data_IF_868315695063
#
_entry.id   IF_868315695063
#
_cell.length_a   1.000
_cell.length_b   1.000
_cell.length_c   1.000
_cell.angle_alpha   90.00
_cell.angle_beta   90.00
_cell.angle_gamma   90.00
#
_symmetry.space_group_name_H-M   'P 1'
#
loop_
_entity.id
_entity.type
_entity.pdbx_description
1 polymer ?
#
# COMPACT_ATOMS: atom_id res chain seq x y z
N UNK A 1 -23.34 17.95 2.60
CA UNK A 1 -22.26 17.19 2.93
C UNK A 1 -21.13 17.52 3.86
N UNK A 2 -21.64 17.21 5.24
CA UNK A 2 -20.20 17.29 6.36
C UNK A 2 -18.87 16.86 5.83
N UNK A 3 -17.73 17.87 5.43
CA UNK A 3 -17.01 18.05 5.10
C UNK A 3 -15.71 16.87 5.83
N UNK A 4 -14.97 15.63 5.22
CA UNK A 4 -14.58 15.16 6.33
C UNK A 4 -13.02 15.38 6.93
N UNK A 5 -13.35 15.54 8.45
CA UNK A 5 -12.15 16.07 8.76
C UNK A 5 -10.72 15.22 9.35
N UNK A 6 -11.41 13.67 9.31
CA UNK A 6 -10.61 12.82 9.64
C UNK A 6 -10.58 11.37 9.52
N UNK A 7 -9.66 10.77 9.02
CA UNK A 7 -9.48 9.28 8.19
C UNK A 7 -8.42 8.27 9.06
N UNK A 8 -9.20 7.32 9.20
CA UNK A 8 -8.66 6.36 9.93
C UNK A 8 -8.23 4.62 8.99
N UNK A 9 -7.27 4.19 8.92
CA UNK A 9 -6.93 3.46 8.71
C UNK A 9 -5.83 2.43 9.72
N UNK A 10 -6.81 1.27 10.15
CA UNK A 10 -6.27 0.38 11.59
C UNK A 10 -6.43 1.49 12.56
N UNK A 11 -4.57 1.59 12.94
CA UNK A 11 -3.74 2.14 14.06
C UNK A 11 -3.51 3.29 13.90
N UNK A 12 -3.51 4.19 12.41
CA UNK A 12 -2.92 5.32 12.20
C UNK A 12 -4.43 6.07 12.03
N UNK A 13 -4.25 7.30 12.37
CA UNK A 13 -5.11 8.25 11.98
C UNK A 13 -4.92 9.24 11.25
N UNK A 14 -5.41 10.13 10.74
CA UNK A 14 -5.15 11.71 10.04
C UNK A 14 -6.41 12.58 10.47
N UNK A 15 -6.31 13.62 11.16
CA UNK A 15 -6.99 14.73 11.83
C UNK A 15 -6.67 15.73 11.17
N UNK A 16 -7.47 16.67 10.60
CA UNK A 16 -7.63 18.10 10.21
C UNK A 16 -8.04 18.89 11.83
N UNK A 17 -7.09 19.31 12.33
CA UNK A 17 -7.50 20.46 13.55
C UNK A 17 -7.00 21.76 13.45
N UNK A 18 -7.66 22.54 13.22
CA UNK A 18 -7.92 23.97 13.09
C UNK A 18 -6.88 24.16 11.48
N UNK A 19 -5.57 24.59 12.09
CA UNK A 19 -4.32 24.97 10.79
C UNK A 19 -3.41 23.53 11.03
N UNK A 20 -3.77 22.49 11.71
CA UNK A 20 -2.54 21.31 11.80
C UNK A 20 -3.24 20.18 11.26
N UNK A 21 -2.43 19.30 10.66
CA UNK A 21 -2.42 18.16 10.19
C UNK A 21 -2.32 17.33 11.92
N UNK A 22 -2.99 16.41 12.16
CA UNK A 22 -2.59 15.65 13.39
C UNK A 22 -2.51 14.69 12.98
N UNK A 23 -1.29 13.45 12.73
CA UNK A 23 -1.12 12.11 12.45
C UNK A 23 -0.83 11.44 13.43
N UNK A 24 -1.64 10.55 13.93
CA UNK A 24 -1.63 9.49 15.34
C UNK A 24 -1.09 8.03 14.90
N UNK A 25 -0.03 7.75 15.03
CA UNK A 25 1.05 6.45 14.44
C UNK A 25 0.72 5.49 16.26
N UNK A 26 1.10 4.67 15.75
CA UNK A 26 1.30 3.11 17.16
C UNK A 26 1.95 3.75 18.30
N UNK A 27 3.08 4.87 18.35
CA UNK A 27 3.57 5.11 19.42
C UNK A 27 3.68 6.77 19.59
N UNK A 28 3.38 7.57 18.62
CA UNK A 28 3.09 8.86 18.46
C UNK A 28 2.35 9.72 18.25
N UNK A 29 2.07 11.02 18.47
CA UNK A 29 0.65 11.47 17.48
C UNK A 29 2.24 13.04 16.79
N UNK A 30 1.97 13.04 15.95
CA UNK A 30 2.55 14.10 15.21
C UNK A 30 1.90 15.51 14.76
N UNK A 31 2.18 16.23 14.80
CA UNK A 31 1.36 17.50 14.10
C UNK A 31 1.98 18.40 13.04
N UNK A 32 1.61 18.78 11.72
CA UNK A 32 2.26 19.00 10.72
C UNK A 32 1.45 20.73 10.42
N UNK A 33 2.13 21.49 10.29
CA UNK A 33 0.91 22.90 10.20
C UNK A 33 0.99 22.90 8.08
N UNK A 34 -0.53 22.66 7.92
CA UNK A 34 -0.51 22.81 6.72
C UNK A 34 -0.15 23.40 5.41
N UNK A 35 0.38 24.91 5.95
CA UNK A 35 1.25 25.27 5.25
C UNK A 35 2.37 25.14 4.73
N UNK A 36 3.01 24.16 5.42
CA UNK A 36 4.02 22.83 5.18
C UNK A 36 4.09 21.86 4.61
N UNK A 37 2.89 21.87 3.77
CA UNK A 37 2.49 20.23 3.10
C UNK A 37 2.89 20.75 1.82
N UNK A 38 3.83 20.15 0.83
CA UNK A 38 4.34 20.59 -0.33
C UNK A 38 3.25 19.59 -1.17
N UNK A 39 2.88 18.45 -1.43
CA UNK A 39 2.11 17.88 -2.38
C UNK A 39 1.24 16.77 -1.10
N UNK A 40 -0.09 16.42 -2.07
CA UNK A 40 -0.81 15.08 -1.21
C UNK A 40 -0.90 14.40 -2.61
N UNK A 41 -0.49 13.14 -2.52
CA UNK A 41 -0.55 11.93 -3.40
C UNK A 41 -1.11 11.01 -3.30
N UNK A 42 -2.03 10.04 -4.18
CA UNK A 42 -2.83 8.84 -3.66
C UNK A 42 -2.53 7.64 -4.87
N UNK A 43 -1.75 6.60 -4.64
CA UNK A 43 -1.13 5.98 -5.07
C UNK A 43 -1.18 4.23 -4.54
N UNK A 44 -1.46 3.53 -6.16
CA UNK A 44 -1.51 2.22 -5.72
C UNK A 44 -0.08 2.04 -4.68
N UNK A 45 0.13 0.89 -3.85
CA UNK A 45 0.85 0.12 -3.03
C UNK A 45 2.41 0.04 -3.93
N UNK A 46 3.80 1.06 -3.88
CA UNK A 46 4.43 -0.12 -4.49
C UNK A 46 5.02 -1.51 -4.39
N UNK A 47 5.74 -2.14 -5.36
CA UNK A 47 6.01 -2.84 -5.65
C UNK A 47 4.97 -4.47 -5.88
N UNK A 48 3.74 -4.15 -6.16
CA UNK A 48 2.27 -4.84 -6.52
C UNK A 48 2.82 -5.77 -7.17
N UNK A 49 3.09 -5.20 -9.01
CA UNK A 49 3.71 -5.72 -10.07
C UNK A 49 4.99 -6.99 -9.60
N UNK A 50 5.81 -6.56 -9.15
CA UNK A 50 7.44 -7.26 -8.82
C UNK A 50 6.30 -8.39 -8.25
N UNK A 51 5.34 -8.37 -7.36
CA UNK A 51 5.21 -9.78 -6.75
C UNK A 51 4.55 -10.40 -7.81
N UNK A 52 3.39 -10.28 -8.54
CA UNK A 52 3.02 -11.26 -9.55
C UNK A 52 4.20 -11.65 -10.42
N UNK A 53 5.16 -10.74 -11.20
CA UNK A 53 5.97 -11.46 -11.73
C UNK A 53 6.75 -12.37 -11.47
N UNK A 54 6.97 -12.19 -10.00
CA UNK A 54 7.84 -13.63 -8.94
C UNK A 54 7.02 -14.30 -9.04
N UNK A 55 5.55 -14.30 -8.98
CA UNK A 55 4.93 -15.66 -8.22
C UNK A 55 4.38 -16.03 -9.78
N UNK A 56 4.48 -15.63 -11.24
CA UNK A 56 4.25 -16.17 -12.68
C UNK A 56 5.83 -16.97 -13.08
N UNK A 57 7.11 -16.31 -12.47
CA UNK A 57 8.40 -17.06 -12.39
C UNK A 57 8.37 -18.48 -11.14
N UNK A 58 7.85 -18.61 -10.21
CA UNK A 58 7.33 -19.54 -9.28
C UNK A 58 6.84 -20.85 -10.49
N UNK A 59 5.71 -20.24 -10.47
CA UNK A 59 4.67 -21.22 -11.27
C UNK A 59 5.26 -21.69 -12.68
N UNK A 60 5.74 -20.90 -13.65
CA UNK A 60 6.58 -21.63 -14.64
C UNK A 60 7.60 -22.41 -14.46
N UNK A 61 8.69 -21.94 -13.55
CA UNK A 61 9.71 -22.90 -12.73
C UNK A 61 9.34 -24.10 -12.43
N UNK A 62 7.98 -24.23 -12.17
CA UNK A 62 7.15 -25.24 -11.27
C UNK A 62 7.06 -26.58 -12.76
N UNK A 63 6.10 -25.70 -13.55
CA UNK A 63 5.55 -26.42 -14.77
C UNK A 63 6.64 -27.07 -15.35
N UNK A 64 7.88 -26.40 -15.78
CA UNK A 64 9.21 -26.76 -16.35
C UNK A 64 9.64 -28.07 -15.16
N UNK A 65 9.91 -27.85 -14.36
CA UNK A 65 10.33 -28.66 -13.28
C UNK A 65 9.81 -29.97 -13.55
N UNK A 66 8.63 -30.29 -13.41
CA UNK A 66 7.10 -30.95 -13.33
C UNK A 66 7.60 -31.99 -14.99
N UNK A 67 6.99 -30.84 -16.15
CA UNK A 67 7.09 -31.90 -17.35
C UNK A 67 7.83 -31.87 -18.08
N UNK A 68 9.20 -31.20 -18.15
CA UNK A 68 10.41 -31.32 -19.12
C UNK A 68 11.63 -31.83 -18.43
N UNK A 69 11.68 -31.87 -17.24
CA UNK A 69 13.09 -32.55 -16.31
C UNK A 69 12.47 -34.14 -16.12
N UNK A 70 13.60 -34.71 -16.00
CA UNK A 70 13.44 -36.04 -15.80
C UNK A 70 13.16 -36.18 -14.29
N UNK A 71 11.80 -37.56 -14.02
CA UNK A 71 11.73 -37.33 -13.10
C UNK A 71 12.53 -38.11 -12.28
N UNK A 72 12.99 -36.88 -11.27
CA UNK A 72 14.02 -37.51 -10.13
C UNK A 72 13.63 -36.75 -8.79
N UNK A 73 14.24 -37.23 -7.88
CA UNK A 73 13.90 -36.22 -6.38
C UNK A 73 14.41 -34.94 -6.39
N UNK A 74 15.50 -34.63 -6.93
CA UNK A 74 15.62 -33.15 -7.20
C UNK A 74 14.58 -32.12 -8.15
N UNK A 75 14.40 -32.77 -9.51
CA UNK A 75 13.87 -31.96 -9.99
C UNK A 75 11.94 -31.63 -9.03
N UNK A 76 11.65 -32.95 -8.56
CA UNK A 76 10.18 -32.64 -7.94
C UNK A 76 10.34 -31.66 -6.83
N UNK A 77 11.58 -31.51 -5.91
CA UNK A 77 11.72 -30.91 -4.84
C UNK A 77 11.88 -29.56 -5.45
N UNK A 78 12.49 -29.01 -6.48
CA UNK A 78 12.36 -27.58 -7.51
C UNK A 78 11.03 -27.13 -7.65
N UNK A 79 10.36 -28.76 -8.31
CA UNK A 79 8.86 -27.65 -8.71
C UNK A 79 7.97 -27.75 -7.02
N UNK A 80 8.22 -28.61 -6.48
CA UNK A 80 7.37 -28.21 -5.22
C UNK A 80 7.67 -26.91 -4.82
N UNK A 81 8.81 -26.58 -4.32
CA UNK A 81 9.28 -25.41 -3.78
C UNK A 81 9.29 -24.09 -4.46
N UNK A 82 9.03 -24.13 -6.12
CA UNK A 82 8.74 -23.48 -6.97
C UNK A 82 7.46 -22.99 -7.37
N UNK A 83 6.45 -24.38 -6.70
CA UNK A 83 4.93 -23.91 -6.77
C UNK A 83 4.61 -23.15 -5.51
N UNK A 84 5.35 -23.58 -4.45
CA UNK A 84 5.01 -22.85 -3.20
C UNK A 84 5.40 -21.29 -3.04
N UNK A 85 7.22 -21.16 -3.31
CA UNK A 85 7.05 -19.54 -3.84
C UNK A 85 6.03 -18.74 -4.83
N UNK A 86 5.72 -19.51 -5.69
CA UNK A 86 5.16 -18.85 -6.87
C UNK A 86 3.48 -18.03 -5.97
N UNK A 87 2.99 -19.39 -5.04
CA UNK A 87 1.56 -19.15 -4.92
C UNK A 87 2.08 -17.94 -3.24
N UNK A 88 2.97 -18.23 -2.49
CA UNK A 88 3.02 -16.96 -1.65
C UNK A 88 3.45 -15.75 -2.46
N UNK A 89 4.05 -15.09 -3.25
CA UNK A 89 3.86 -14.59 -4.21
C UNK A 89 2.67 -14.01 -4.76
N UNK A 90 1.77 -14.58 -4.98
CA UNK A 90 0.56 -14.39 -5.79
C UNK A 90 -0.27 -14.07 -4.81
N UNK A 91 -0.75 -14.85 -3.54
CA UNK A 91 -1.21 -14.33 -2.17
C UNK A 91 -1.12 -12.91 -2.01
N UNK A 92 0.43 -12.60 -1.99
CA UNK A 92 0.90 -11.03 -1.52
C UNK A 92 1.17 -10.12 -2.34
N UNK A 93 0.57 -10.84 -3.56
CA UNK A 93 -0.13 -9.36 -5.24
C UNK A 93 -1.89 -9.41 -4.68
N UNK A 94 -2.89 -10.04 -4.54
CA UNK A 94 -3.64 -10.08 -3.96
C UNK A 94 -4.03 -8.74 -2.90
N UNK A 95 -3.18 -9.49 -2.03
CA UNK A 95 -3.17 -8.95 -0.44
C UNK A 95 -2.95 -6.84 -0.51
N UNK A 96 -1.78 -6.86 -1.35
CA UNK A 96 -1.38 -5.76 -1.83
C UNK A 96 -1.89 -4.87 -2.55
N UNK A 97 -2.66 -5.92 -3.73
CA UNK A 97 -3.52 -4.76 -5.18
C UNK A 97 -4.78 -4.26 -4.59
N UNK A 98 -5.01 -4.62 -3.18
CA UNK A 98 -6.30 -4.61 -2.50
C UNK A 98 -6.26 -3.11 -1.70
N UNK A 99 -4.87 -2.70 -1.71
CA UNK A 99 -4.32 -1.52 -0.69
C UNK A 99 -4.14 -0.37 -1.79
N UNK A 100 -4.15 1.28 -1.13
CA UNK A 100 -3.92 2.13 -1.87
C UNK A 100 -3.11 3.12 -0.64
N UNK A 101 -2.31 3.67 -1.19
CA UNK A 101 -1.08 4.63 -0.09
C UNK A 101 -1.32 5.77 -0.01
N UNK A 102 -1.60 6.21 0.56
CA UNK A 102 -2.03 8.46 0.63
C UNK A 102 -0.51 8.78 1.16
N UNK A 103 0.31 9.21 0.70
CA UNK A 103 1.55 10.12 0.78
C UNK A 103 1.08 11.72 1.23
N UNK A 104 1.41 12.45 1.93
CA UNK A 104 1.45 13.90 2.38
C UNK A 104 3.06 14.25 2.17
N UNK A 105 3.91 14.53 1.42
CA UNK A 105 5.15 15.43 1.18
C UNK A 105 4.96 16.65 2.23
N UNK A 106 6.36 16.64 3.00
CA UNK A 106 6.26 18.02 3.71
C UNK A 106 7.45 18.51 4.00
N UNK A 107 7.73 19.80 4.32
CA UNK A 107 8.85 20.56 4.42
C UNK A 107 9.94 19.53 5.42
N UNK A 108 9.62 18.35 6.42
CA UNK A 108 10.25 17.73 7.32
C UNK A 108 10.03 16.47 7.13
N UNK A 109 9.07 15.90 7.19
CA UNK A 109 8.29 14.73 7.10
C UNK A 109 7.31 14.27 5.99
N UNK A 110 7.64 13.09 5.58
CA UNK A 110 6.77 12.79 4.82
C UNK A 110 6.02 11.36 5.37
N UNK A 111 4.07 12.11 5.86
CA UNK A 111 3.30 10.87 6.16
C UNK A 111 2.80 9.99 5.11
N UNK A 112 2.86 8.78 5.75
CA UNK A 112 2.32 7.93 5.05
C UNK A 112 1.32 7.18 5.43
N UNK A 113 0.01 6.97 4.75
CA UNK A 113 -1.19 6.20 5.25
C UNK A 113 -1.58 5.11 3.81
N UNK A 114 -1.66 3.85 4.83
CA UNK A 114 -2.26 3.04 3.45
C UNK A 114 -3.56 2.44 4.39
N UNK A 115 -4.17 1.70 3.05
CA UNK A 115 -5.36 2.05 3.43
C UNK A 115 -6.47 1.25 2.57
N UNK A 116 -7.44 0.52 2.35
CA UNK A 116 -7.80 -0.26 1.50
C UNK A 116 -8.89 0.18 0.61
N UNK A 117 -8.90 0.02 -0.45
CA UNK A 117 -9.54 0.41 -2.28
C UNK A 117 -10.82 0.59 -1.75
N UNK A 118 -11.33 -0.23 -1.17
CA UNK A 118 -12.95 0.38 -0.80
C UNK A 118 -12.70 1.40 -0.17
N UNK A 119 -12.45 1.77 0.51
CA UNK A 119 -12.56 3.42 1.59
C UNK A 119 -11.63 4.36 0.49
N UNK A 120 -11.57 4.16 -1.04
CA UNK A 120 -10.95 5.07 -1.67
C UNK A 120 -11.31 6.62 -1.77
N UNK A 121 -13.01 6.17 -1.88
CA UNK A 121 -13.61 7.61 -1.87
C UNK A 121 -13.68 8.63 -0.51
N UNK A 122 -13.52 8.16 0.10
CA UNK A 122 -13.80 8.47 1.98
C UNK A 122 -12.00 8.92 2.06
N UNK A 123 -11.03 8.67 1.38
CA UNK A 123 -9.93 9.39 1.43
C UNK A 123 -9.24 10.44 0.04
N UNK A 124 -10.27 10.30 -0.95
CA UNK A 124 -9.97 11.42 -1.97
C UNK A 124 -11.18 12.20 -0.99
N UNK A 125 -12.12 12.47 -0.77
CA UNK A 125 -13.57 13.83 -0.13
C UNK A 125 -11.97 14.27 0.70
N UNK A 126 -11.32 13.45 2.17
CA UNK A 126 -10.42 13.91 2.92
C UNK A 126 -9.27 14.71 2.30
N UNK A 127 -8.34 14.41 1.16
CA UNK A 127 -7.93 14.68 0.33
C UNK A 127 -8.14 16.09 -0.22
N UNK A 128 -9.49 16.30 -0.68
CA UNK A 128 -10.08 17.23 -1.30
C UNK A 128 -10.33 18.47 0.11
N UNK A 129 -10.50 18.34 0.54
CA UNK A 129 -10.78 18.60 2.43
C UNK A 129 -9.76 19.31 2.86
N UNK A 130 -8.54 18.57 3.11
CA UNK A 130 -7.11 19.37 3.03
C UNK A 130 -6.49 19.79 2.25
N UNK A 131 -6.81 19.68 0.50
CA UNK A 131 -6.30 21.02 -0.49
C UNK A 131 -7.37 22.07 -0.24
N UNK A 132 -8.26 22.28 -0.39
CA UNK A 132 -9.21 23.47 0.07
C UNK A 132 -8.79 24.47 1.43
N UNK A 133 -7.80 23.62 2.32
CA UNK A 133 -7.28 24.39 3.53
C UNK A 133 -5.52 24.95 3.00
N UNK A 134 -5.30 24.09 2.57
CA UNK A 134 -3.92 24.20 2.52
C UNK A 134 -3.48 25.65 1.22
N UNK A 135 -4.88 25.62 0.37
CA UNK A 135 -4.62 26.58 -0.87
C UNK A 135 -5.19 28.30 -0.35
N UNK A 136 -5.54 28.41 1.01
CA UNK A 136 -5.91 29.57 1.69
C UNK A 136 -4.88 30.01 2.16
#
# INVERSE_FOLDING_TARGET
>A
MSKISFVRSGNKELAIYGDYLRFKDNESIKSVILSKINSILVDGVNNQYSKLLWSCLGFLTSIISWYFLEENLMSNLISIFSFIGGLIFFVSYFILSSYLKMTIKTTSIDIVLEFPSHKKNMFLEFKRTLLDKTSK
#
